data_IF_211133375896
#
_entry.id   IF_211133375896
#
_cell.length_a   1.000
_cell.length_b   1.000
_cell.length_c   1.000
_cell.angle_alpha   90.00
_cell.angle_beta   90.00
_cell.angle_gamma   90.00
#
_symmetry.space_group_name_H-M   'P 1'
#
loop_
_entity.id
_entity.type
_entity.pdbx_description
1 polymer ?
#
# COMPACT_ATOMS: atom_id res chain seq x y z
N UNK A 1 -37.72 11.64 15.57
CA UNK A 1 -38.44 10.39 14.99
C UNK A 1 -37.43 9.71 14.36
N UNK A 2 -36.41 10.48 13.17
CA UNK A 2 -35.51 9.69 12.94
C UNK A 2 -34.45 8.69 13.38
N UNK A 3 -34.22 9.25 14.49
CA UNK A 3 -33.04 8.48 15.50
C UNK A 3 -33.77 7.57 16.08
N UNK A 4 -35.12 7.42 16.47
CA UNK A 4 -35.73 6.24 17.28
C UNK A 4 -36.11 5.23 16.27
N UNK A 5 -36.55 5.35 15.09
CA UNK A 5 -36.51 4.71 13.86
C UNK A 5 -35.77 3.86 13.57
N UNK A 6 -34.61 5.16 13.25
CA UNK A 6 -32.57 4.06 12.64
C UNK A 6 -32.64 2.97 14.35
N UNK A 7 -33.08 3.19 15.22
CA UNK A 7 -32.35 2.24 16.56
C UNK A 7 -33.51 1.33 16.68
N UNK A 8 -34.52 1.09 16.51
CA UNK A 8 -35.71 0.07 15.74
C UNK A 8 -35.22 -0.78 15.19
N UNK A 9 -34.66 -0.10 13.77
CA UNK A 9 -34.40 -0.96 12.44
C UNK A 9 -33.48 -1.56 12.83
N UNK A 10 -31.71 -1.12 13.62
CA UNK A 10 -30.76 -1.36 14.14
C UNK A 10 -30.78 -3.03 14.51
N UNK A 11 -31.93 -2.58 15.58
CA UNK A 11 -32.71 -3.96 16.77
C UNK A 11 -32.97 -4.98 15.75
N UNK A 12 -34.39 -4.68 15.10
CA UNK A 12 -34.32 -5.93 14.07
C UNK A 12 -33.94 -6.44 13.48
N UNK A 13 -32.71 -5.86 12.63
CA UNK A 13 -31.87 -6.16 11.53
C UNK A 13 -30.89 -7.30 12.39
N UNK A 14 -30.72 -7.21 13.49
CA UNK A 14 -30.02 -8.27 14.76
C UNK A 14 -30.12 -9.98 14.35
N UNK A 15 -31.38 -9.80 13.67
CA UNK A 15 -32.07 -11.18 13.73
C UNK A 15 -31.81 -11.84 12.27
N UNK A 16 -31.91 -10.31 11.20
CA UNK A 16 -32.49 -10.83 10.33
C UNK A 16 -31.07 -11.58 8.61
N UNK A 17 -31.59 -12.83 8.06
CA UNK A 17 -30.22 -13.42 7.46
C UNK A 17 -29.99 -12.67 6.60
N UNK A 18 -29.27 -12.78 6.23
CA UNK A 18 -27.73 -11.98 5.10
C UNK A 18 -28.70 -11.98 3.87
N UNK A 19 -29.23 -12.54 3.04
CA UNK A 19 -30.10 -12.46 1.52
C UNK A 19 -31.13 -11.56 1.77
N UNK A 20 -31.82 -11.61 3.03
CA UNK A 20 -33.37 -10.94 3.09
C UNK A 20 -32.73 -9.11 3.52
N UNK A 21 -31.33 -8.83 4.43
CA UNK A 21 -30.74 -7.70 4.22
C UNK A 21 -30.32 -6.77 3.13
N UNK A 22 -29.48 -7.79 2.20
CA UNK A 22 -29.32 -7.67 0.48
C UNK A 22 -30.60 -7.23 -0.18
N UNK A 23 -31.74 -7.84 -0.13
CA UNK A 23 -32.74 -8.39 -0.90
C UNK A 23 -33.41 -6.70 -0.42
N UNK A 24 -33.20 -6.01 0.89
CA UNK A 24 -34.14 -5.13 1.16
C UNK A 24 -33.31 -3.98 0.52
N UNK A 25 -32.07 -3.85 1.12
CA UNK A 25 -31.36 -2.84 0.26
C UNK A 25 -31.75 -2.27 -1.28
N UNK A 26 -31.60 -3.72 -2.08
CA UNK A 26 -31.75 -3.32 -3.53
C UNK A 26 -33.24 -2.63 -3.67
N UNK A 27 -34.63 -3.04 -3.39
CA UNK A 27 -35.53 -3.31 -3.07
C UNK A 27 -35.98 -1.68 -2.64
N UNK A 28 -35.34 -1.17 -1.59
CA UNK A 28 -35.25 0.41 -1.18
C UNK A 28 -34.40 1.17 -2.22
N UNK A 29 -33.77 0.57 -2.36
CA UNK A 29 -32.66 1.58 -3.72
C UNK A 29 -33.04 1.87 -4.74
N UNK A 30 -34.06 1.07 -5.53
CA UNK A 30 -34.65 1.04 -6.78
C UNK A 30 -35.82 1.96 -6.46
N UNK A 31 -36.51 2.06 -4.96
CA UNK A 31 -37.85 3.14 -4.54
C UNK A 31 -36.98 4.33 -4.51
N UNK A 32 -35.74 4.62 -4.17
CA UNK A 32 -35.49 5.93 -3.67
C UNK A 32 -35.15 6.25 -5.60
N UNK A 33 -34.12 6.00 -6.11
CA UNK A 33 -34.06 6.68 -7.55
C UNK A 33 -35.08 7.42 -8.06
N UNK A 34 -36.65 7.05 -7.41
CA UNK A 34 -37.68 7.95 -8.36
C UNK A 34 -38.08 9.23 -7.32
N UNK A 35 -37.24 9.19 -6.28
CA UNK A 35 -37.22 10.35 -4.94
C UNK A 35 -36.01 11.19 -5.27
N UNK A 36 -36.77 12.76 -5.36
CA UNK A 36 -35.68 13.79 -5.82
C UNK A 36 -35.25 15.00 -5.06
N UNK A 37 -36.24 14.86 -3.60
CA UNK A 37 -35.98 15.89 -2.75
C UNK A 37 -35.09 15.91 -1.42
N UNK A 38 -34.30 16.80 -0.42
CA UNK A 38 -33.95 16.65 0.69
C UNK A 38 -34.38 15.19 1.24
N UNK A 39 -35.75 14.58 1.10
CA UNK A 39 -36.07 13.23 1.54
C UNK A 39 -35.19 12.41 1.76
N UNK A 40 -34.36 11.96 0.39
CA UNK A 40 -34.12 11.08 -0.09
C UNK A 40 -32.35 11.12 0.34
N UNK A 41 -31.56 12.10 0.75
CA UNK A 41 -30.49 12.11 1.36
C UNK A 41 -30.38 11.47 2.70
N UNK A 42 -31.28 12.01 3.37
CA UNK A 42 -32.01 11.58 4.60
C UNK A 42 -32.39 10.20 4.66
N UNK A 43 -32.80 9.77 3.78
CA UNK A 43 -32.90 8.14 3.77
C UNK A 43 -31.75 7.33 3.70
N UNK A 44 -30.70 7.70 2.41
CA UNK A 44 -29.64 6.97 2.00
C UNK A 44 -28.85 7.17 3.64
N UNK A 45 -28.42 7.83 4.33
CA UNK A 45 -27.65 8.48 5.46
C UNK A 45 -28.78 7.28 6.01
N UNK A 46 -29.49 7.25 6.38
CA UNK A 46 -30.53 6.40 7.46
C UNK A 46 -30.28 4.88 7.04
N UNK A 47 -30.90 4.52 5.61
CA UNK A 47 -29.93 3.00 5.27
C UNK A 47 -28.16 2.53 5.45
N UNK A 48 -27.19 3.96 5.03
CA UNK A 48 -25.85 3.69 5.59
C UNK A 48 -25.71 3.16 6.96
N UNK A 49 -26.08 4.33 8.07
CA UNK A 49 -26.00 3.78 9.31
C UNK A 49 -26.76 2.55 9.71
N UNK A 50 -27.98 1.91 9.12
CA UNK A 50 -28.22 0.41 9.24
C UNK A 50 -27.66 -0.39 8.79
N UNK A 51 -26.68 -0.16 7.79
CA UNK A 51 -25.62 -1.08 6.57
C UNK A 51 -24.87 -1.71 7.49
N UNK A 52 -24.29 -0.56 8.33
CA UNK A 52 -23.00 -0.36 9.19
C UNK A 52 -22.79 -0.69 10.79
N UNK A 53 -24.42 -0.63 11.30
CA UNK A 53 -24.50 -1.34 12.13
C UNK A 53 -24.79 -2.84 12.24
N UNK A 54 -25.69 -2.81 10.91
CA UNK A 54 -25.15 -4.41 10.82
C UNK A 54 -24.00 -5.51 10.60
N UNK A 55 -22.96 -4.57 9.60
CA UNK A 55 -21.64 -5.24 9.40
C UNK A 55 -20.69 -4.66 10.54
N UNK A 56 -20.96 -4.05 11.55
CA UNK A 56 -20.11 -3.41 12.62
C UNK A 56 -20.44 -5.37 13.37
N UNK A 57 -21.49 -5.86 13.96
CA UNK A 57 -22.08 -6.83 14.37
C UNK A 57 -21.33 -8.21 14.06
N UNK A 58 -21.67 -8.12 12.45
CA UNK A 58 -21.68 -9.68 12.01
C UNK A 58 -19.83 -9.35 11.83
N UNK A 59 -19.02 -8.76 11.48
CA UNK A 59 -17.83 -9.23 11.38
C UNK A 59 -16.55 -8.64 12.56
N UNK A 60 -17.51 -8.26 13.70
CA UNK A 60 -16.61 -8.26 14.77
C UNK A 60 -16.97 -9.31 15.59
N UNK A 61 -18.02 -10.11 15.80
CA UNK A 61 -18.42 -11.23 16.76
C UNK A 61 -18.09 -12.60 16.21
N UNK A 62 -17.43 -12.84 16.48
CA UNK A 62 -16.57 -14.55 16.22
C UNK A 62 -17.37 -15.50 16.19
N UNK A 63 -18.86 -15.50 16.54
CA UNK A 63 -19.58 -16.18 16.05
C UNK A 63 -19.91 -16.11 14.83
N UNK A 64 -19.54 -15.27 13.90
CA UNK A 64 -20.77 -14.85 12.47
C UNK A 64 -19.39 -14.71 12.01
N UNK A 65 -18.09 -14.49 12.05
CA UNK A 65 -17.58 -13.83 10.60
C UNK A 65 -16.87 -14.89 9.71
N UNK A 66 -16.94 -16.31 10.83
CA UNK A 66 -16.52 -17.28 9.77
C UNK A 66 -17.99 -17.35 8.83
N UNK A 67 -18.87 -17.09 8.28
CA UNK A 67 -20.27 -17.33 7.69
C UNK A 67 -20.40 -16.45 6.52
N UNK A 68 -19.27 -15.49 5.99
CA UNK A 68 -19.55 -14.80 5.36
C UNK A 68 -18.87 -15.57 4.32
N UNK A 69 -19.35 -15.38 2.70
CA UNK A 69 -18.18 -15.87 1.47
C UNK A 69 -17.94 -14.74 0.88
N UNK A 70 -16.49 -14.94 0.29
CA UNK A 70 -15.91 -13.42 -0.15
C UNK A 70 -17.18 -12.89 -1.51
N UNK A 71 -17.80 -13.40 -1.66
CA UNK A 71 -18.73 -13.20 -2.99
C UNK A 71 -20.04 -11.76 -1.60
N UNK A 72 -20.32 -12.27 -0.56
CA UNK A 72 -20.98 -11.72 0.18
C UNK A 72 -20.34 -10.32 0.33
N UNK A 73 -18.71 -10.46 0.86
CA UNK A 73 -18.19 -9.24 1.22
C UNK A 73 -18.30 -8.47 -0.10
N UNK A 74 -18.04 -8.73 -0.90
CA UNK A 74 -17.46 -7.64 -2.33
C UNK A 74 -18.88 -7.03 -2.45
N UNK A 75 -20.48 -8.10 -2.20
CA UNK A 75 -21.98 -7.47 -2.73
C UNK A 75 -21.99 -6.22 -1.46
N UNK A 76 -21.68 -6.54 -0.04
CA UNK A 76 -21.54 -5.55 0.86
C UNK A 76 -20.53 -4.03 0.75
N UNK A 77 -19.51 -4.30 0.28
CA UNK A 77 -18.53 -3.05 0.10
C UNK A 77 -19.31 -2.28 -1.51
N UNK A 78 -19.83 -2.99 -2.26
CA UNK A 78 -20.67 -2.59 -3.70
C UNK A 78 -22.01 -2.03 -3.06
N UNK A 79 -22.71 -2.09 -2.25
CA UNK A 79 -23.80 -1.55 -1.33
C UNK A 79 -23.72 -0.38 -0.73
N UNK A 80 -22.19 -0.47 0.21
CA UNK A 80 -21.73 0.31 0.81
C UNK A 80 -21.45 1.80 0.04
N UNK A 81 -20.92 1.17 -1.08
CA UNK A 81 -20.52 2.32 -1.99
C UNK A 81 -21.60 3.26 -2.79
N UNK A 82 -22.87 2.54 -3.39
CA UNK A 82 -23.67 3.02 -4.07
C UNK A 82 -24.69 3.62 -3.05
N UNK A 83 -24.46 3.32 -1.49
CA UNK A 83 -24.87 4.47 -0.68
C UNK A 83 -24.48 5.69 -0.54
N UNK A 84 -23.06 5.63 -0.14
CA UNK A 84 -22.61 6.83 0.18
C UNK A 84 -22.64 7.45 -1.06
N UNK A 85 -23.18 9.31 -0.81
CA UNK A 85 -23.32 10.29 -1.87
C UNK A 85 -22.02 11.09 -2.48
N UNK A 86 -21.14 10.63 -1.20
CA UNK A 86 -19.64 11.22 -1.08
C UNK A 86 -18.78 10.23 -0.73
N UNK A 87 -18.17 9.42 -1.08
CA UNK A 87 -17.23 8.06 -0.83
C UNK A 87 -16.88 8.38 0.56
N UNK A 88 -17.32 7.74 1.92
CA UNK A 88 -16.63 7.41 2.85
C UNK A 88 -16.14 6.11 3.25
N UNK A 89 -15.33 5.57 2.25
CA UNK A 89 -15.19 4.00 3.16
C UNK A 89 -13.99 4.55 4.39
N UNK A 90 -14.01 5.37 4.92
CA UNK A 90 -13.47 5.56 6.11
C UNK A 90 -14.43 4.69 7.27
N UNK A 91 -15.68 4.50 7.12
CA UNK A 91 -16.43 4.19 8.00
C UNK A 91 -15.68 2.46 8.67
N UNK A 92 -15.87 2.39 9.71
CA UNK A 92 -14.82 1.10 10.44
C UNK A 92 -15.28 -0.50 9.55
N UNK A 93 -16.85 -0.12 8.97
CA UNK A 93 -17.46 -1.41 8.76
C UNK A 93 -16.81 -1.61 7.39
N UNK A 94 -16.56 -0.63 6.65
CA UNK A 94 -16.31 -0.81 5.11
C UNK A 94 -14.44 -1.50 4.89
N UNK A 95 -13.74 -0.73 5.97
CA UNK A 95 -12.62 -0.75 6.31
C UNK A 95 -12.06 -1.83 6.88
N UNK A 96 -13.41 -2.90 7.92
CA UNK A 96 -13.20 -3.99 7.95
C UNK A 96 -13.30 -5.06 7.02
N UNK A 97 -14.48 -5.31 5.75
CA UNK A 97 -14.65 -5.50 4.71
C UNK A 97 -13.37 -5.32 3.79
N UNK A 98 -13.09 -4.71 3.26
CA UNK A 98 -11.66 -4.59 2.86
C UNK A 98 -10.35 -5.23 3.51
N UNK A 99 -10.42 -4.71 4.75
CA UNK A 99 -9.70 -5.58 5.29
C UNK A 99 -9.54 -7.18 5.13
N UNK A 100 -10.28 -7.57 5.11
CA UNK A 100 -11.19 -9.54 5.15
C UNK A 100 -10.87 -9.65 3.82
N UNK A 101 -10.95 -8.97 2.85
CA UNK A 101 -10.98 -9.13 1.42
C UNK A 101 -9.16 -8.70 1.38
N UNK A 102 -8.45 -8.41 1.64
CA UNK A 102 -7.19 -8.58 1.10
C UNK A 102 -6.19 -8.83 1.99
N UNK A 103 -6.58 -8.88 3.18
CA UNK A 103 -5.06 -9.82 4.12
C UNK A 103 -6.00 -10.60 5.45
N UNK A 104 -6.05 -11.48 4.58
CA UNK A 104 -6.47 -13.00 5.22
C UNK A 104 -5.49 -13.42 5.25
N UNK A 105 -5.40 -14.02 6.68
CA UNK A 105 -4.52 -14.74 7.41
C UNK A 105 -4.56 -16.02 6.78
N UNK A 106 -3.74 -16.72 5.85
CA UNK A 106 -3.42 -17.71 5.08
C UNK A 106 -2.43 -18.87 6.49
N UNK A 107 -2.62 -20.07 6.73
CA UNK A 107 -2.44 -20.65 7.18
C UNK A 107 -1.07 -20.54 7.26
N UNK A 108 -0.20 -21.19 8.60
CA UNK A 108 1.43 -20.82 8.91
C UNK A 108 2.78 -20.90 7.75
N UNK A 109 2.23 -22.29 6.74
CA UNK A 109 3.16 -22.62 6.28
C UNK A 109 3.53 -21.91 4.87
N UNK A 110 3.16 -21.16 4.85
CA UNK A 110 2.97 -20.13 3.24
C UNK A 110 4.33 -19.15 3.03
N UNK A 111 5.50 -18.70 2.50
CA UNK A 111 6.64 -18.40 2.13
C UNK A 111 6.29 -17.02 2.57
N UNK A 112 6.68 -15.53 2.80
CA UNK A 112 6.65 -14.15 2.73
C UNK A 112 6.45 -13.64 1.59
N UNK A 113 7.12 -14.52 0.34
CA UNK A 113 7.22 -13.90 -0.44
C UNK A 113 5.35 -14.47 -1.66
N UNK A 114 4.80 -15.64 -1.10
CA UNK A 114 3.81 -16.16 -1.53
C UNK A 114 2.76 -15.04 -0.89
N UNK A 115 2.80 -15.04 0.40
CA UNK A 115 2.11 -13.78 1.33
C UNK A 115 1.59 -12.48 0.54
N UNK A 116 2.37 -11.92 -0.29
CA UNK A 116 2.54 -10.49 -0.63
C UNK A 116 1.93 -10.97 -2.55
N UNK A 117 2.55 -12.48 -2.99
CA UNK A 117 1.65 -12.81 -4.28
C UNK A 117 0.53 -12.57 -4.19
N UNK A 118 -0.15 -13.31 -3.05
CA UNK A 118 -1.49 -13.38 -2.76
C UNK A 118 -2.48 -12.01 -2.78
N UNK A 119 -1.97 -11.56 -1.82
CA UNK A 119 -2.15 -10.20 -1.47
C UNK A 119 -2.08 -8.90 -2.36
N UNK A 120 -1.14 -8.98 -3.56
CA UNK A 120 -1.45 -8.33 -5.01
C UNK A 120 -2.82 -9.31 -5.88
N UNK A 121 -2.58 -10.38 -5.75
CA UNK A 121 -3.64 -10.57 -6.89
C UNK A 121 -4.96 -10.83 -6.21
N UNK A 122 -5.31 -10.20 -5.09
CA UNK A 122 -6.87 -9.96 -4.02
C UNK A 122 -6.33 -8.54 -4.57
N UNK A 123 -5.53 -7.60 -4.31
CA UNK A 123 -5.73 -5.77 -4.78
C UNK A 123 -6.56 -5.86 -6.03
N UNK A 124 -5.92 -7.23 -7.23
CA UNK A 124 -6.40 -7.20 -8.81
C UNK A 124 -7.74 -7.57 -8.85
N UNK A 125 -8.38 -8.12 -7.45
CA UNK A 125 -9.69 -8.35 -7.83
C UNK A 125 -10.50 -7.55 -6.92
N UNK A 126 -9.97 -6.40 -6.65
CA UNK A 126 -10.92 -5.20 -6.28
C UNK A 126 -11.51 -4.86 -7.26
N UNK A 127 -12.70 -3.89 -7.18
CA UNK A 127 -13.34 -2.93 -8.13
C UNK A 127 -12.27 -1.90 -8.59
N UNK A 128 -11.70 -2.14 -10.11
CA UNK A 128 -10.85 -0.84 -10.19
C UNK A 128 -11.90 0.56 -9.70
N UNK A 129 -12.61 1.19 -9.69
CA UNK A 129 -13.71 2.34 -9.74
C UNK A 129 -13.20 2.14 -7.77
N UNK A 130 -12.83 1.18 -6.99
CA UNK A 130 -12.51 1.27 -5.78
C UNK A 130 -11.20 2.30 -5.62
N UNK A 131 -9.94 1.32 -6.00
CA UNK A 131 -8.47 1.67 -6.50
C UNK A 131 -8.19 2.98 -7.16
N UNK A 132 -9.05 3.42 -7.90
CA UNK A 132 -9.41 4.73 -9.08
C UNK A 132 -9.30 6.08 -7.50
N UNK A 133 -10.62 5.54 -7.31
CA UNK A 133 -11.34 6.75 -6.23
C UNK A 133 -11.21 7.51 -4.82
N UNK A 134 -10.16 6.18 -4.38
CA UNK A 134 -9.86 6.47 -3.15
C UNK A 134 -8.63 6.74 -2.72
N UNK A 135 -7.74 7.46 -2.05
CA UNK A 135 -6.48 7.34 -1.77
C UNK A 135 -6.30 6.26 -0.64
N UNK A 136 -5.66 4.74 -0.79
CA UNK A 136 -4.62 4.26 -0.42
C UNK A 136 -4.08 4.74 1.10
N UNK A 137 -3.79 5.60 1.61
CA UNK A 137 -3.30 5.96 2.73
C UNK A 137 -4.57 6.12 3.47
N UNK A 138 -5.56 6.61 3.23
CA UNK A 138 -7.06 6.84 3.98
C UNK A 138 -7.51 5.39 4.21
N UNK A 139 -6.74 4.44 3.70
CA UNK A 139 -7.53 3.15 4.07
C UNK A 139 -6.97 1.99 4.87
N UNK A 140 -5.35 1.82 3.87
CA UNK A 140 -4.89 0.77 4.30
C UNK A 140 -3.89 1.44 5.36
N UNK A 141 -4.23 0.65 6.67
CA UNK A 141 -3.91 0.91 7.90
C UNK A 141 -2.02 -0.02 8.40
N UNK A 142 -1.03 0.96 8.56
CA UNK A 142 -0.13 0.11 8.65
C UNK A 142 0.09 -1.35 9.64
N UNK A 143 -0.89 -1.17 10.57
CA UNK A 143 -0.91 -2.28 11.53
C UNK A 143 -1.21 -3.51 10.40
N UNK A 144 -1.93 -3.57 9.24
CA UNK A 144 -2.67 -4.88 8.54
C UNK A 144 -1.51 -5.23 7.81
N UNK A 145 -0.31 -4.66 7.77
CA UNK A 145 0.99 -4.99 6.61
C UNK A 145 2.11 -5.88 7.59
N UNK A 146 1.99 -5.64 9.27
CA UNK A 146 2.83 -6.38 10.03
C UNK A 146 2.99 -8.19 9.78
N UNK A 147 2.20 -8.69 8.93
CA UNK A 147 3.07 -9.95 8.89
C UNK A 147 3.63 -10.01 7.54
N UNK A 148 3.01 -9.06 6.86
CA UNK A 148 4.12 -8.70 5.23
C UNK A 148 5.60 -8.50 5.17
N UNK A 149 5.93 -7.08 6.45
CA UNK A 149 7.05 -6.79 6.85
C UNK A 149 8.22 -7.58 6.60
N UNK A 150 9.03 -7.53 5.96
CA UNK A 150 10.85 -7.82 6.51
C UNK A 150 11.40 -7.22 7.76
N UNK A 151 11.49 -8.18 8.68
CA UNK A 151 11.73 -7.78 10.16
C UNK A 151 13.35 -7.92 10.20
N UNK A 152 14.19 -8.46 9.31
CA UNK A 152 15.60 -8.63 9.14
C UNK A 152 16.02 -8.20 7.96
N UNK A 153 17.32 -7.81 7.92
CA UNK A 153 18.11 -7.86 6.39
C UNK A 153 17.83 -8.99 5.59
N UNK A 154 18.10 -10.22 6.53
CA UNK A 154 18.26 -11.66 5.83
C UNK A 154 17.11 -11.86 5.08
N UNK A 155 15.36 -11.59 5.54
CA UNK A 155 14.66 -11.56 5.33
C UNK A 155 13.64 -11.49 3.72
N UNK A 156 14.71 -10.27 3.49
CA UNK A 156 14.97 -9.61 1.92
C UNK A 156 15.81 -10.64 1.20
N UNK A 157 16.95 -11.15 1.36
CA UNK A 157 17.36 -12.35 0.56
C UNK A 157 16.89 -13.56 0.57
N UNK A 158 15.53 -13.59 1.19
CA UNK A 158 14.59 -15.05 0.87
C UNK A 158 13.74 -14.90 -0.23
N UNK A 159 13.59 -13.12 -0.87
CA UNK A 159 13.29 -12.65 -2.11
C UNK A 159 14.33 -13.09 -3.54
N UNK A 160 14.04 -14.46 -3.86
CA UNK A 160 14.94 -14.45 -4.96
C UNK A 160 14.25 -13.74 -6.05
N UNK A 161 15.33 -14.03 -6.88
CA UNK A 161 15.41 -13.32 -8.96
C UNK A 161 13.81 -13.69 -9.16
N UNK A 162 13.61 -15.18 -8.76
CA UNK A 162 12.33 -15.51 -9.66
C UNK A 162 11.31 -14.80 -8.80
N UNK A 163 10.94 -15.49 -7.14
CA UNK A 163 10.27 -14.66 -6.80
C UNK A 163 10.06 -13.47 -7.10
N UNK A 164 10.64 -12.31 -6.98
CA UNK A 164 11.07 -10.63 -7.25
C UNK A 164 10.23 -10.50 -8.77
N UNK A 165 10.52 -11.22 -9.53
CA UNK A 165 9.98 -11.30 -11.12
C UNK A 165 8.56 -11.59 -11.08
N UNK A 166 8.07 -12.83 -10.64
CA UNK A 166 6.63 -12.95 -10.26
C UNK A 166 6.14 -11.38 -9.32
N UNK A 167 6.40 -11.31 -8.43
CA UNK A 167 5.40 -9.94 -8.20
C UNK A 167 5.28 -8.85 -8.41
N UNK A 168 6.83 -8.43 -9.39
CA UNK A 168 6.66 -7.30 -10.46
C UNK A 168 5.85 -7.51 -11.26
N UNK A 169 5.56 -8.93 -12.04
CA UNK A 169 4.39 -9.09 -13.07
C UNK A 169 2.97 -8.86 -11.79
N UNK A 170 2.96 -9.17 -11.27
CA UNK A 170 0.96 -8.98 -10.03
C UNK A 170 0.74 -8.19 -10.08
N UNK A 171 1.88 -6.99 -9.60
CA UNK A 171 1.27 -6.09 -9.23
C UNK A 171 0.52 -4.54 -9.32
N UNK A 172 0.45 -5.06 -11.38
CA UNK A 172 -1.13 -4.16 -11.90
C UNK A 172 -0.64 -2.79 -11.84
N UNK A 173 0.84 -2.14 -11.32
CA UNK A 173 0.91 -0.94 -11.84
C UNK A 173 -0.23 0.61 -11.38
N UNK A 174 -0.87 -0.51 -10.52
CA UNK A 174 -2.05 0.58 -10.04
C UNK A 174 -1.54 1.26 -8.69
N UNK A 175 -2.28 2.49 -8.31
CA UNK A 175 -2.02 3.03 -7.34
C UNK A 175 -1.77 2.70 -5.91
N UNK A 176 -2.88 1.41 -5.47
CA UNK A 176 -2.80 0.59 -4.09
C UNK A 176 -1.62 0.00 -3.64
N UNK A 177 -1.16 -0.96 -5.43
CA UNK A 177 -0.43 -1.70 -5.15
C UNK A 177 1.38 -0.91 -4.77
N UNK A 178 1.14 0.15 -5.23
CA UNK A 178 2.27 1.02 -5.50
C UNK A 178 2.69 1.39 -4.30
N UNK A 179 1.44 1.63 -3.48
CA UNK A 179 1.57 2.65 -1.76
C UNK A 179 1.29 0.97 -0.85
N UNK A 180 1.26 -0.28 -1.23
CA UNK A 180 1.06 -0.85 -0.22
C UNK A 180 2.58 -1.58 -0.34
N UNK A 181 3.08 -1.54 -1.74
CA UNK A 181 4.77 -2.01 -1.60
C UNK A 181 5.38 -0.93 -0.48
N UNK A 182 5.21 0.58 -1.47
CA UNK A 182 6.41 1.64 -0.68
C UNK A 182 5.97 1.48 0.75
N UNK A 183 4.92 1.11 1.54
CA UNK A 183 4.66 0.76 2.66
C UNK A 183 5.19 -0.27 3.14
N UNK A 184 5.49 -1.50 2.73
CA UNK A 184 6.55 -3.11 3.13
C UNK A 184 7.62 -2.61 2.83
N UNK A 185 8.02 -1.76 2.03
CA UNK A 185 9.22 -0.92 2.11
C UNK A 185 9.77 -0.60 3.34
N UNK A 186 8.82 0.63 3.29
CA UNK A 186 9.12 1.51 4.29
C UNK A 186 9.05 1.42 6.00
N UNK A 187 7.89 0.47 5.96
CA UNK A 187 7.55 0.08 7.53
C UNK A 187 9.09 -1.25 8.08
N UNK A 188 8.98 -1.95 7.21
CA UNK A 188 10.20 -3.12 6.79
C UNK A 188 11.72 -2.57 7.43
N UNK A 189 11.58 -1.17 6.52
CA UNK A 189 13.47 -0.22 6.86
C UNK A 189 13.38 0.48 7.97
N UNK A 190 11.94 0.85 8.60
CA UNK A 190 12.11 1.96 9.81
C UNK A 190 12.49 1.02 10.62
N UNK A 191 12.41 -0.79 11.14
CA UNK A 191 12.62 -1.07 12.15
C UNK A 191 13.64 -1.45 12.24
N UNK A 192 14.47 -1.44 11.04
CA UNK A 192 15.79 -1.73 11.65
C UNK A 192 16.95 -0.87 12.21
N UNK A 193 17.40 -1.12 13.39
CA UNK A 193 18.21 -0.25 14.42
C UNK A 193 19.27 0.26 14.12
N UNK A 194 19.24 1.47 14.73
CA UNK A 194 20.57 2.61 14.30
C UNK A 194 21.78 1.65 14.52
N UNK A 195 22.56 1.00 14.75
CA UNK A 195 23.59 0.72 15.00
C UNK A 195 23.54 -0.83 14.15
N UNK A 196 22.90 -1.21 13.03
CA UNK A 196 22.88 -2.49 12.69
C UNK A 196 22.23 -1.71 10.97
N UNK A 197 21.98 -0.36 10.59
CA UNK A 197 21.74 0.34 9.58
C UNK A 197 22.77 -0.31 8.37
N UNK A 198 23.88 0.12 8.44
CA UNK A 198 25.31 -0.25 7.67
C UNK A 198 25.27 -1.64 7.34
N UNK A 199 25.47 -2.65 7.98
CA UNK A 199 25.23 -3.70 7.91
C UNK A 199 24.05 -3.83 6.82
N UNK A 200 22.48 -3.56 7.05
CA UNK A 200 21.58 -3.86 6.16
C UNK A 200 21.79 -3.17 5.29
N UNK A 201 22.44 -2.19 5.12
CA UNK A 201 22.38 -1.84 3.36
C UNK A 201 23.26 -2.04 3.04
N UNK A 202 24.48 -2.92 3.49
CA UNK A 202 25.76 -3.68 2.32
C UNK A 202 24.54 -4.81 1.93
N UNK A 203 23.77 -5.49 2.58
CA UNK A 203 23.33 -6.97 2.91
C UNK A 203 21.89 -6.58 1.29
N UNK A 204 21.62 -5.52 1.50
CA UNK A 204 20.37 -5.28 0.71
C UNK A 204 20.97 -4.29 -0.73
N UNK A 205 22.53 -4.21 -0.77
CA UNK A 205 23.03 -3.90 -2.31
C UNK A 205 23.83 -4.66 -2.91
N UNK A 206 23.99 -5.73 -1.60
CA UNK A 206 24.53 -7.24 -2.30
C UNK A 206 23.41 -7.80 -2.99
N UNK A 207 22.21 -7.41 -2.38
CA UNK A 207 21.12 -8.31 -3.06
C UNK A 207 20.47 -7.30 -4.21
N UNK A 208 20.42 -6.98 -4.41
CA UNK A 208 20.50 -5.84 -5.39
C UNK A 208 21.20 -6.00 -6.91
N UNK A 209 22.29 -6.49 -6.80
CA UNK A 209 23.43 -6.63 -7.47
C UNK A 209 23.29 -8.40 -7.84
N UNK A 210 23.03 -9.38 -6.90
CA UNK A 210 22.55 -10.49 -7.35
C UNK A 210 21.19 -10.76 -8.34
N UNK A 211 20.08 -9.48 -7.87
CA UNK A 211 19.29 -9.47 -8.85
C UNK A 211 19.34 -8.63 -9.89
N UNK A 212 20.49 -8.52 -10.08
CA UNK A 212 21.04 -7.45 -11.03
C UNK A 212 19.56 -6.65 -11.77
N UNK A 213 19.51 -5.65 -10.90
CA UNK A 213 19.00 -4.20 -10.61
C UNK A 213 20.22 -3.38 -10.74
N UNK A 214 21.38 -3.87 -11.45
CA UNK A 214 22.57 -2.95 -11.53
C UNK A 214 22.22 -1.63 -12.54
N UNK A 215 21.25 -1.89 -13.31
CA UNK A 215 20.84 -0.93 -14.85
C UNK A 215 19.36 -0.71 -14.36
N UNK A 216 19.42 0.79 -14.45
CA UNK A 216 17.95 1.49 -14.38
C UNK A 216 17.56 0.86 -15.37
N UNK A 217 15.89 0.62 -15.08
CA UNK A 217 14.89 0.10 -16.38
C UNK A 217 13.61 1.19 -15.41
N UNK A 218 13.22 2.33 -16.04
CA UNK A 218 12.01 2.72 -15.97
C UNK A 218 11.02 1.72 -15.85
N UNK A 219 10.43 0.75 -16.42
CA UNK A 219 9.69 0.27 -15.84
C UNK A 219 9.51 -1.02 -14.81
N UNK A 220 11.17 -0.82 -13.78
CA UNK A 220 10.70 -2.17 -12.68
C UNK A 220 10.57 -1.21 -11.55
N UNK A 221 9.24 -0.46 -12.12
CA UNK A 221 8.29 0.38 -10.54
C UNK A 221 8.70 -0.61 -9.04
N UNK A 222 8.53 -1.66 -9.13
CA UNK A 222 9.40 -2.07 -7.33
C UNK A 222 10.68 -1.85 -7.12
N UNK A 223 11.44 -1.97 -8.30
CA UNK A 223 12.86 -1.38 -7.87
C UNK A 223 13.07 -0.28 -7.47
N UNK A 224 12.10 0.90 -8.44
CA UNK A 224 12.52 2.23 -8.31
C UNK A 224 11.64 2.37 -6.55
N UNK A 225 10.63 2.19 -6.13
CA UNK A 225 10.55 2.27 -4.89
C UNK A 225 10.90 1.56 -4.17
N UNK A 226 11.87 0.57 -4.12
CA UNK A 226 12.69 0.00 -3.16
C UNK A 226 13.43 0.41 -3.14
N UNK A 227 14.35 1.38 -4.24
CA UNK A 227 15.94 1.67 -3.97
C UNK A 227 15.63 3.15 -3.21
N UNK A 228 14.46 4.21 -3.78
CA UNK A 228 13.96 5.30 -3.40
C UNK A 228 13.87 5.09 -1.88
N UNK A 229 12.86 4.14 -1.34
CA UNK A 229 12.86 4.25 0.04
C UNK A 229 13.93 3.86 0.86
N UNK A 230 14.91 2.97 0.30
CA UNK A 230 16.74 2.98 0.94
C UNK A 230 17.10 4.34 0.98
N UNK A 231 17.02 4.66 0.15
CA UNK A 231 17.53 6.19 -0.40
C UNK A 231 16.78 7.19 1.27
N UNK A 232 15.72 7.22 1.70
CA UNK A 232 14.63 7.52 2.24
C UNK A 232 15.38 7.26 3.96
N UNK A 233 15.66 6.37 3.92
CA UNK A 233 16.90 5.31 5.03
C UNK A 233 17.91 6.59 5.52
N UNK A 234 18.30 5.98 4.14
CA UNK A 234 19.85 6.99 4.19
C UNK A 234 19.75 8.49 4.44
N UNK A 235 19.15 9.04 4.47
CA UNK A 235 18.68 10.59 4.57
C UNK A 235 18.23 10.64 5.95
N UNK A 236 17.27 10.01 6.32
CA UNK A 236 16.71 9.76 7.69
C UNK A 236 17.62 9.78 8.98
N UNK A 237 18.19 8.49 8.64
CA UNK A 237 19.44 8.19 9.30
C UNK A 237 20.39 8.65 9.31
N UNK A 238 21.17 9.49 8.09
CA UNK A 238 22.91 9.93 8.49
C UNK A 238 22.64 11.21 6.90
N UNK A 239 23.29 11.88 7.52
CA UNK A 239 23.53 13.30 6.55
C UNK A 239 25.18 13.33 6.44
N UNK A 240 25.65 12.38 7.66
CA UNK A 240 27.36 12.68 7.81
C UNK A 240 28.04 11.53 7.33
N UNK A 241 27.79 10.44 7.15
CA UNK A 241 28.86 9.26 6.85
C UNK A 241 28.31 8.30 6.01
N UNK A 242 27.85 8.60 4.46
CA UNK A 242 27.88 8.12 3.49
C UNK A 242 29.05 7.05 3.25
N UNK A 243 30.06 8.14 3.32
CA UNK A 243 31.60 7.51 2.64
C UNK A 243 31.36 6.01 3.57
N UNK A 244 31.07 5.67 4.46
CA UNK A 244 31.30 4.28 5.08
C UNK A 244 30.50 3.56 4.71
N UNK A 245 29.12 3.47 3.54
CA UNK A 245 28.20 2.62 3.08
C UNK A 245 28.94 1.75 1.88
N UNK A 246 29.35 0.68 1.95
CA UNK A 246 29.65 -0.26 0.71
C UNK A 246 28.86 -0.35 -0.40
N UNK A 247 29.18 -0.61 -1.23
CA UNK A 247 28.64 0.30 -2.80
C UNK A 247 27.38 0.72 -2.89
N UNK A 248 27.64 1.62 -2.41
CA UNK A 248 26.41 2.93 -2.11
C UNK A 248 26.41 4.13 -3.52
N UNK A 249 27.80 3.67 -4.44
CA UNK A 249 27.77 4.02 -5.54
C UNK A 249 26.85 3.55 -6.78
N UNK A 250 26.39 2.63 -6.18
CA UNK A 250 25.01 1.68 -7.88
C UNK A 250 23.61 2.32 -7.06
N UNK A 251 23.26 2.22 -5.93
CA UNK A 251 21.94 3.18 -5.27
C UNK A 251 21.88 4.21 -5.88
N UNK A 252 23.18 4.91 -5.73
CA UNK A 252 23.09 6.70 -6.21
C UNK A 252 23.08 6.55 -7.40
N UNK A 253 23.57 5.79 -8.40
CA UNK A 253 23.85 6.00 -9.57
C UNK A 253 22.28 5.48 -9.73
N UNK A 254 21.79 4.73 -9.57
CA UNK A 254 20.37 4.15 -10.08
C UNK A 254 19.39 5.19 -9.74
N UNK A 255 19.35 6.02 -8.59
CA UNK A 255 18.28 7.85 -8.37
C UNK A 255 18.70 8.47 -9.67
N UNK A 256 20.12 8.65 -9.63
CA UNK A 256 20.60 9.66 -10.50
C UNK A 256 20.18 9.89 -11.50
N UNK A 257 20.12 8.24 -12.53
CA UNK A 257 19.68 7.63 -13.53
C UNK A 257 18.02 8.32 -13.55
N UNK A 258 17.14 7.65 -12.72
CA UNK A 258 15.95 7.74 -12.73
C UNK A 258 15.35 9.27 -12.11
N UNK A 259 16.12 10.19 -11.84
CA UNK A 259 16.15 11.34 -11.51
C UNK A 259 16.04 12.48 -12.86
N UNK A 260 16.91 11.51 -13.93
CA UNK A 260 17.04 11.96 -15.43
C UNK A 260 16.05 11.68 -15.96
N UNK A 261 15.82 10.85 -16.12
CA UNK A 261 14.10 10.20 -16.74
C UNK A 261 13.29 10.86 -16.33
N UNK A 262 12.77 11.51 -15.16
CA UNK A 262 11.75 12.46 -14.65
C UNK A 262 10.72 11.45 -14.22
N UNK A 263 10.93 10.12 -13.59
CA UNK A 263 10.10 9.43 -13.24
C UNK A 263 9.67 9.54 -11.74
N UNK A 264 8.52 10.09 -12.25
CA UNK A 264 7.25 10.51 -11.05
C UNK A 264 7.09 9.93 -9.61
N UNK A 265 8.17 8.51 -9.33
CA UNK A 265 7.94 8.05 -7.96
C UNK A 265 9.27 8.91 -7.57
N UNK A 266 9.86 9.44 -8.07
CA UNK A 266 11.13 9.85 -7.43
C UNK A 266 11.38 11.39 -6.71
N UNK A 267 11.12 11.62 -5.84
CA UNK A 267 11.41 12.92 -5.54
C UNK A 267 12.66 14.25 -6.01
N UNK A 268 12.79 14.28 -6.83
CA UNK A 268 14.07 15.29 -7.51
C UNK A 268 14.26 16.34 -6.50
N UNK A 269 13.20 16.89 -5.86
CA UNK A 269 13.73 17.92 -4.70
C UNK A 269 14.87 17.02 -3.67
N UNK A 270 14.35 16.36 -3.23
CA UNK A 270 14.69 15.84 -1.93
C UNK A 270 16.03 15.24 -2.17
N UNK A 271 16.72 14.42 -3.54
CA UNK A 271 17.65 13.96 -3.86
C UNK A 271 18.47 15.40 -4.33
N UNK A 272 17.82 16.70 -4.73
CA UNK A 272 18.73 17.53 -5.40
C UNK A 272 19.13 18.27 -4.00
N UNK A 273 18.43 18.35 -2.77
CA UNK A 273 18.64 19.18 -1.43
C UNK A 273 19.73 18.06 -0.86
N UNK A 274 20.03 16.66 -0.57
CA UNK A 274 20.68 15.83 -0.19
C UNK A 274 21.90 16.25 -1.53
N UNK A 275 22.18 15.90 -2.45
CA UNK A 275 23.44 15.97 -3.51
C UNK A 275 23.96 17.54 -3.09
N UNK A 276 23.45 18.29 -2.61
CA UNK A 276 24.20 19.92 -2.29
C UNK A 276 24.94 19.50 -1.10
N UNK A 277 23.88 18.59 0.19
CA UNK A 277 24.75 19.10 1.45
C UNK A 277 25.64 17.92 1.60
N UNK A 278 25.39 16.93 0.65
CA UNK A 278 26.66 15.85 0.62
C UNK A 278 27.66 15.79 -0.57
N UNK A 279 27.94 16.96 -1.57
CA UNK A 279 28.31 17.08 -2.88
C UNK A 279 29.53 16.19 -2.68
N UNK A 280 30.83 16.69 -1.72
CA UNK A 280 32.28 16.25 -1.62
C UNK A 280 31.74 14.83 -1.78
N UNK A 281 31.29 14.39 -0.52
CA UNK A 281 31.61 13.18 -0.15
C UNK A 281 30.59 11.96 -1.03
N UNK A 282 30.12 12.75 -2.25
CA UNK A 282 29.23 11.74 -3.50
C UNK A 282 30.33 11.88 -4.45
N UNK A 283 30.88 12.80 -4.75
CA UNK A 283 31.93 12.53 -5.40
C UNK A 283 33.12 11.58 -5.54
N UNK A 284 33.69 11.87 -4.19
CA UNK A 284 34.20 10.82 -3.54
C UNK A 284 34.04 9.31 -4.09
N UNK A 285 32.76 8.97 -3.49
CA UNK A 285 31.85 7.70 -3.72
C UNK A 285 32.13 7.35 -5.22
N UNK A 286 31.41 8.44 -6.26
CA UNK A 286 31.05 7.80 -7.14
C UNK A 286 32.65 7.87 -8.16
N UNK A 287 33.90 8.86 -7.64
CA UNK A 287 35.26 8.93 -8.18
C UNK A 287 35.85 7.52 -8.06
N UNK A 288 35.91 6.65 -6.80
CA UNK A 288 36.29 5.78 -6.40
C UNK A 288 35.96 4.81 -7.33
N UNK A 289 34.58 4.59 -7.84
CA UNK A 289 33.66 3.53 -8.70
C UNK A 289 33.97 4.16 -10.00
N UNK A 290 35.19 4.86 -10.67
CA UNK A 290 34.13 5.64 -11.67
C UNK A 290 34.36 4.53 -12.98
N UNK A 291 33.80 4.25 -13.51
CA UNK A 291 33.85 4.45 -15.26
C UNK A 291 32.65 5.42 -15.66
N UNK A 292 31.98 6.66 -15.00
CA UNK A 292 30.88 7.31 -15.15
C UNK A 292 31.85 8.86 -15.00
N UNK A 293 31.64 9.72 -15.67
CA UNK A 293 31.94 11.27 -16.11
C UNK A 293 30.91 12.55 -15.21
N UNK A 294 31.40 12.60 -13.54
CA UNK A 294 30.34 13.20 -13.05
C UNK A 294 30.00 14.65 -13.34
N UNK A 295 30.83 15.26 -14.30
CA UNK A 295 30.48 16.67 -14.83
C UNK A 295 29.78 17.01 -15.54
N UNK A 296 28.52 16.18 -15.72
CA UNK A 296 27.30 16.20 -16.25
C UNK A 296 26.13 15.91 -15.52
N UNK A 297 26.51 15.79 -14.62
CA UNK A 297 25.60 15.48 -13.41
C UNK A 297 25.49 16.75 -12.49
N UNK A 298 26.31 17.54 -12.24
CA UNK A 298 26.39 19.00 -11.51
C UNK A 298 26.06 20.14 -11.99
N UNK A 299 25.70 20.13 -13.34
CA UNK A 299 25.02 21.52 -14.36
C UNK A 299 24.04 21.61 -14.81
N UNK A 300 23.15 22.26 -13.90
CA UNK A 300 22.23 23.48 -14.27
C UNK A 300 21.71 23.83 -13.19
N UNK A 301 22.34 25.21 -12.31
CA UNK A 301 21.51 26.48 -11.71
C UNK A 301 22.67 27.42 -11.72
N UNK A 302 23.29 28.04 -12.55
CA UNK A 302 23.52 29.44 -12.56
C UNK A 302 21.73 29.97 -13.05
#
# INVERSE_FOLDING_TARGET
MTKHFGLILTQKIDNTPLKTLTNYYHCVNRCLQHIKDESHERFLTLLEAVLHAFLYKQLNKTQYSHQFKESDLKEFLNIALELSSTCDLKHQSCLRIIQHLLFKLENNAITKPTKIKYLFERVNNLDDNLCEKNDPASIIQDEWLNEYIFHMPQDWSMLSEYDYQVLNKIHSNNRWSIYIWSKLISLSLSKTEVDKWKETLAELNEWMIIVKHDIYDPNDTLTIIFVKNIFDIVISKHTKSLLSVWNIGTILNYILCGRQSNHNLLNTKQVDDFIQNVHHSMQDILSLNSKLDLSKLFIKKL
#
